data_IF_268965083759
#
_entry.id   IF_268965083759
#
_cell.length_a   1.000
_cell.length_b   1.000
_cell.length_c   1.000
_cell.angle_alpha   90.00
_cell.angle_beta   90.00
_cell.angle_gamma   90.00
#
_symmetry.space_group_name_H-M   'P 1'
#
loop_
_entity.id
_entity.type
_entity.pdbx_description
1 polymer ?
#
# COMPACT_ATOMS: atom_id res chain seq x y z
N UNK A 1 -7.61 23.89 0.33
CA UNK A 1 -6.80 23.23 -1.16
C UNK A 1 -6.83 21.62 -0.72
N UNK A 2 -7.01 21.21 -1.24
CA UNK A 2 -6.96 19.55 -1.21
C UNK A 2 -6.20 19.03 -1.90
N UNK A 3 -5.29 18.18 -1.25
CA UNK A 3 -3.91 17.52 -2.23
C UNK A 3 -3.85 16.47 -1.26
N UNK A 4 -4.59 15.25 -1.48
CA UNK A 4 -4.64 13.47 -1.33
C UNK A 4 -4.48 12.29 -1.89
N UNK A 5 -3.49 11.30 -1.89
CA UNK A 5 -2.98 10.52 -2.82
C UNK A 5 -3.46 9.38 -1.81
N UNK A 6 -3.82 8.34 -2.50
CA UNK A 6 -4.37 6.96 -1.99
C UNK A 6 -3.97 5.64 -3.09
N UNK A 7 -2.74 5.41 -2.83
CA UNK A 7 -1.86 4.37 -3.40
C UNK A 7 -1.54 3.02 -2.79
N UNK A 8 -2.19 2.21 -3.62
CA UNK A 8 -1.71 0.58 -3.10
C UNK A 8 -1.01 0.17 -4.02
N UNK A 9 0.23 -0.60 -3.94
CA UNK A 9 1.40 -1.30 -4.45
C UNK A 9 1.96 -2.15 -4.17
N UNK A 10 3.48 -2.89 -4.72
CA UNK A 10 3.98 -3.62 -4.00
C UNK A 10 5.79 -2.82 -3.47
N UNK A 11 6.07 -3.07 -2.35
CA UNK A 11 7.00 -2.60 -2.28
C UNK A 11 8.67 -2.94 -3.49
N UNK A 12 9.27 -2.65 -3.87
CA UNK A 12 10.66 -2.47 -5.29
C UNK A 12 11.80 -3.03 -4.55
N UNK A 13 11.83 -2.79 -3.35
CA UNK A 13 12.90 -2.84 -2.39
C UNK A 13 12.69 -2.30 -0.67
N UNK A 14 13.78 -2.75 -0.12
CA UNK A 14 13.46 -2.75 1.62
C UNK A 14 13.51 -1.16 1.54
N UNK A 15 12.37 -0.72 2.62
CA UNK A 15 12.58 0.85 2.36
C UNK A 15 13.85 1.06 3.56
N UNK A 16 14.51 2.22 3.16
CA UNK A 16 15.42 3.03 3.43
C UNK A 16 15.53 4.07 4.62
N UNK A 17 15.72 3.77 5.62
CA UNK A 17 15.74 4.24 7.02
C UNK A 17 16.99 5.14 6.96
N UNK A 18 16.85 6.79 6.71
CA UNK A 18 17.71 7.76 7.28
C UNK A 18 16.99 8.41 8.44
N UNK A 19 18.08 9.25 9.11
CA UNK A 19 18.03 10.00 10.41
C UNK A 19 18.54 11.66 9.64
N UNK A 20 18.02 12.74 9.82
CA UNK A 20 18.44 14.09 9.75
C UNK A 20 19.70 14.59 11.08
N UNK A 21 20.37 15.54 10.55
CA UNK A 21 21.15 15.90 11.47
C UNK A 21 20.40 16.07 12.37
N UNK A 22 18.80 16.39 12.92
CA UNK A 22 18.42 16.67 14.18
C UNK A 22 18.03 15.50 14.61
N UNK A 23 17.90 14.23 14.49
CA UNK A 23 17.69 13.14 14.31
C UNK A 23 16.48 12.45 14.31
N UNK A 24 15.67 13.66 13.08
CA UNK A 24 14.29 12.66 12.57
C UNK A 24 14.67 11.61 11.58
N UNK A 25 13.69 11.10 11.87
CA UNK A 25 13.76 9.87 11.36
C UNK A 25 12.83 9.95 9.31
N UNK A 26 13.71 9.31 8.53
CA UNK A 26 12.86 9.86 7.29
C UNK A 26 13.29 7.91 6.84
N UNK A 27 12.07 7.74 5.79
CA UNK A 27 12.57 6.52 5.11
C UNK A 27 11.44 6.55 3.52
N UNK A 28 12.26 6.68 2.95
CA UNK A 28 12.74 6.36 1.19
C UNK A 28 11.99 4.82 0.89
N UNK A 29 10.80 4.76 0.00
CA UNK A 29 10.38 3.79 -0.53
C UNK A 29 9.56 3.78 -1.81
N UNK A 30 9.66 2.74 -2.68
CA UNK A 30 9.28 2.90 -4.00
C UNK A 30 8.10 1.55 -4.14
N UNK A 31 7.02 2.17 -4.38
CA UNK A 31 6.20 1.34 -5.00
C UNK A 31 5.93 0.79 -5.76
N UNK A 32 5.53 0.09 -6.56
CA UNK A 32 4.93 -0.73 -8.18
C UNK A 32 4.04 -0.79 -8.41
N UNK A 33 3.29 -0.23 -8.76
CA UNK A 33 1.59 0.43 -9.10
C UNK A 33 1.47 -0.24 -10.72
N UNK A 34 0.91 -1.64 -10.93
CA UNK A 34 0.03 -1.61 -12.14
C UNK A 34 -1.01 -0.75 -12.34
N UNK A 35 -0.81 -0.65 -13.65
CA UNK A 35 -2.11 0.33 -14.24
C UNK A 35 -3.26 -0.81 -14.38
N UNK A 36 -4.69 0.09 -14.20
CA UNK A 36 -6.12 -1.01 -14.34
C UNK A 36 -6.21 -1.55 -15.50
N UNK A 37 -5.68 -0.58 -16.96
CA UNK A 37 -5.80 -1.33 -18.17
C UNK A 37 -4.67 -1.74 -18.91
N UNK A 38 -4.76 -2.97 -19.83
CA UNK A 38 -3.76 -3.90 -20.17
C UNK A 38 -3.39 -2.25 -21.67
N UNK A 39 -2.02 -2.79 -22.15
CA UNK A 39 -1.88 -2.32 -23.13
C UNK A 39 -2.56 -2.88 -24.70
N UNK A 40 -2.84 -2.28 -25.31
CA UNK A 40 -3.96 -3.08 -26.01
C UNK A 40 -2.88 -3.91 -27.36
N UNK A 41 -1.89 -3.28 -27.93
CA UNK A 41 -0.96 -3.85 -28.55
C UNK A 41 -0.29 -5.07 -28.24
N UNK A 42 0.60 -4.89 -26.56
CA UNK A 42 1.25 -5.65 -26.25
C UNK A 42 0.30 -6.58 -25.45
N UNK A 43 -0.57 -6.52 -24.85
CA UNK A 43 -1.84 -7.15 -23.69
C UNK A 43 -1.29 -7.06 -22.39
N UNK A 44 -0.32 -6.26 -21.78
CA UNK A 44 0.71 -5.96 -20.87
C UNK A 44 0.25 -5.30 -20.02
N UNK A 45 0.21 -4.74 -18.75
CA UNK A 45 0.13 -3.85 -17.92
C UNK A 45 0.78 -3.09 -17.46
N UNK A 46 1.05 -1.97 -17.71
CA UNK A 46 2.18 -0.85 -17.60
C UNK A 46 2.23 -0.61 -16.41
N UNK A 47 3.67 -0.75 -15.62
CA UNK A 47 3.61 -0.84 -14.30
C UNK A 47 4.33 0.76 -13.76
N UNK A 48 3.57 1.61 -12.93
CA UNK A 48 4.44 2.98 -12.37
C UNK A 48 5.07 2.48 -11.19
N UNK A 49 6.33 3.30 -11.41
CA UNK A 49 7.01 3.11 -9.59
C UNK A 49 7.25 4.40 -9.30
N UNK A 50 6.58 4.77 -7.87
CA UNK A 50 5.83 5.79 -7.11
C UNK A 50 6.94 5.90 -5.96
N UNK A 51 7.44 7.02 -6.11
CA UNK A 51 8.81 7.28 -4.85
C UNK A 51 7.37 7.78 -3.74
N UNK A 52 7.92 7.20 -3.05
CA UNK A 52 7.39 7.85 -1.34
C UNK A 52 8.13 7.94 -0.32
N UNK A 53 7.99 8.88 0.90
CA UNK A 53 9.06 9.31 1.89
C UNK A 53 7.69 9.14 2.78
N UNK A 54 8.42 8.49 3.92
CA UNK A 54 7.68 8.96 5.45
C UNK A 54 8.80 9.54 6.85
N UNK A 55 8.35 10.17 7.25
CA UNK A 55 8.59 11.05 8.07
C UNK A 55 8.44 10.55 9.53
N UNK A 56 8.76 10.43 10.82
CA UNK A 56 9.42 10.21 12.09
C UNK A 56 8.63 8.56 11.98
N UNK A 57 7.75 8.94 13.37
CA UNK A 57 7.17 7.15 13.20
C UNK A 57 6.45 6.91 12.40
N UNK A 58 5.75 7.65 11.27
CA UNK A 58 5.62 6.82 10.04
C UNK A 58 6.64 6.34 9.21
N UNK A 59 7.71 6.74 9.12
CA UNK A 59 9.57 6.33 8.72
C UNK A 59 9.84 4.92 9.50
N UNK A 60 9.66 4.79 11.06
CA UNK A 60 10.17 3.83 11.57
C UNK A 60 9.07 2.95 11.58
N UNK A 61 7.78 3.10 11.28
CA UNK A 61 6.58 2.24 11.35
C UNK A 61 7.57 1.28 9.80
N UNK A 62 6.89 2.15 8.95
CA UNK A 62 7.77 1.15 7.24
C UNK A 62 8.89 0.45 7.31
N UNK A 63 10.01 1.47 8.01
CA UNK A 63 11.15 0.58 8.03
C UNK A 63 11.07 -0.94 8.51
N UNK A 64 10.47 -0.95 9.81
CA UNK A 64 10.39 -2.11 10.80
C UNK A 64 9.44 -3.11 10.14
N UNK A 65 8.36 -2.98 9.62
CA UNK A 65 7.27 -3.76 8.83
C UNK A 65 7.03 -4.26 7.55
N UNK A 66 7.79 -3.19 6.87
CA UNK A 66 8.08 -3.51 5.46
C UNK A 66 8.98 -4.12 4.52
N UNK A 67 9.13 -4.74 4.02
CA UNK A 67 10.50 -5.08 2.83
C UNK A 67 9.83 -5.47 1.65
N UNK A 68 10.91 -5.70 1.02
CA UNK A 68 10.92 -5.90 -0.60
C UNK A 68 9.54 -7.50 -0.87
N UNK A 69 8.62 -6.37 -2.04
CA UNK A 69 8.06 -7.86 -2.15
C UNK A 69 6.64 -7.20 -1.64
N UNK A 70 6.20 -6.91 0.05
CA UNK A 70 5.08 -6.42 0.03
C UNK A 70 4.56 -5.40 -0.36
N UNK A 71 3.20 -5.81 -0.09
CA UNK A 71 1.79 -5.43 -0.42
C UNK A 71 1.93 -3.90 0.43
N UNK A 72 1.84 -3.03 0.08
CA UNK A 72 1.50 -1.40 1.34
C UNK A 72 0.54 -0.31 0.58
N UNK A 73 -0.47 0.04 1.45
CA UNK A 73 -1.40 1.33 0.87
C UNK A 73 -0.93 2.52 1.78
N UNK A 74 -0.79 3.26 1.09
CA UNK A 74 0.21 4.63 1.37
C UNK A 74 -1.35 5.56 1.20
N UNK A 75 -1.44 6.41 2.25
CA UNK A 75 -2.66 8.14 2.51
C UNK A 75 -1.49 8.66 2.33
N UNK A 76 -1.71 9.76 2.12
CA UNK A 76 -0.56 10.76 1.53
C UNK A 76 -0.74 11.69 0.84
N UNK A 77 -0.10 13.02 0.49
CA UNK A 77 0.07 13.88 -0.03
C UNK A 77 1.27 13.98 -1.51
N UNK A 78 0.97 14.26 -2.50
CA UNK A 78 1.69 14.58 -3.75
C UNK A 78 2.74 15.96 -3.60
N UNK A 79 4.12 15.98 -3.54
CA UNK A 79 4.70 16.79 -3.27
C UNK A 79 5.68 16.65 -4.77
N UNK A 80 5.96 18.13 -5.14
CA UNK A 80 7.14 18.50 -6.13
C UNK A 80 8.39 18.97 -5.36
N UNK A 81 9.32 18.86 -5.64
CA UNK A 81 10.66 19.09 -5.60
C UNK A 81 11.60 19.87 -6.36
N UNK A 82 11.82 20.82 -6.24
CA UNK A 82 12.82 21.46 -7.44
C UNK A 82 14.23 21.29 -7.07
N UNK A 83 15.26 20.91 -7.85
CA UNK A 83 16.22 20.35 -7.72
C UNK A 83 17.04 21.02 -8.60
N UNK A 84 18.54 21.18 -8.72
CA UNK A 84 19.45 22.00 -9.36
C UNK A 84 20.43 20.10 -9.84
N UNK A 85 20.46 19.49 -10.80
CA UNK A 85 21.69 18.77 -10.90
C UNK A 85 23.31 19.42 -11.27
N UNK A 86 23.95 19.05 -11.85
CA UNK A 86 25.59 19.14 -11.36
C UNK A 86 26.01 19.68 -12.65
N UNK A 87 24.97 19.96 -13.86
CA UNK A 87 25.23 20.99 -14.38
C UNK A 87 24.28 22.32 -14.79
N UNK A 88 24.21 22.50 -13.34
CA UNK A 88 22.72 23.42 -13.50
C UNK A 88 21.58 23.67 -13.86
N UNK A 89 21.34 21.87 -14.40
CA UNK A 89 19.70 22.05 -15.01
C UNK A 89 18.84 22.09 -13.48
N UNK A 90 17.77 22.71 -14.00
CA UNK A 90 16.71 22.79 -13.20
C UNK A 90 15.88 21.23 -13.60
N UNK A 91 15.79 20.07 -12.27
CA UNK A 91 14.72 19.30 -12.26
C UNK A 91 13.47 19.50 -11.37
N UNK A 92 12.34 18.56 -11.25
CA UNK A 92 11.71 18.01 -10.55
C UNK A 92 11.66 17.03 -10.24
N UNK A 93 11.33 16.50 -9.06
CA UNK A 93 10.54 14.99 -8.72
C UNK A 93 9.56 15.04 -7.94
N UNK A 94 8.54 14.59 -8.25
CA UNK A 94 7.12 14.34 -7.98
C UNK A 94 7.63 13.40 -7.10
N UNK A 95 7.22 12.94 -5.39
CA UNK A 95 7.22 12.09 -4.50
C UNK A 95 5.94 12.41 -3.84
N UNK A 96 5.22 11.26 -2.86
CA UNK A 96 4.06 11.18 -2.08
C UNK A 96 4.62 11.20 -0.70
N UNK A 97 4.53 11.87 0.06
CA UNK A 97 4.55 12.14 0.92
C UNK A 97 3.67 11.43 2.15
N UNK A 98 4.29 9.98 2.93
CA UNK A 98 3.18 9.29 3.23
C UNK A 98 3.01 9.78 4.90
N UNK A 99 1.18 9.60 4.89
CA UNK A 99 0.78 9.80 6.07
C UNK A 99 0.21 8.80 7.02
N UNK A 100 0.76 8.07 6.32
CA UNK A 100 0.07 6.57 6.88
C UNK A 100 0.12 5.31 6.36
N UNK A 101 0.44 4.25 6.43
CA UNK A 101 1.07 3.14 5.50
C UNK A 101 0.36 2.31 6.44
N UNK A 102 -0.70 1.18 5.59
CA UNK A 102 -1.17 0.34 5.73
C UNK A 102 -0.52 -1.11 5.15
N UNK A 103 -0.95 -2.26 5.98
CA UNK A 103 -0.69 -3.73 5.23
C UNK A 103 -1.62 -3.60 4.22
N UNK A 104 -1.21 -4.06 3.12
CA UNK A 104 -2.49 -4.38 1.64
C UNK A 104 -2.60 -6.08 1.56
N UNK A 105 -1.73 -7.11 2.76
CA UNK A 105 -1.54 -8.40 2.75
C UNK A 105 -1.17 -8.98 3.55
N UNK A 106 -2.33 -10.43 4.00
CA UNK A 106 -1.52 -10.92 4.84
C UNK A 106 -0.28 -10.97 5.37
N UNK A 107 0.22 -11.13 6.47
CA UNK A 107 1.60 -11.59 6.51
C UNK A 107 1.58 -13.20 6.66
N UNK A 108 2.27 -13.93 5.65
CA UNK A 108 2.70 -15.07 5.12
C UNK A 108 3.37 -15.56 6.54
N UNK A 109 3.24 -15.66 7.48
CA UNK A 109 4.42 -16.30 8.55
C UNK A 109 4.28 -17.90 7.89
N UNK A 110 5.74 -18.16 7.71
CA UNK A 110 5.96 -19.45 7.39
C UNK A 110 5.58 -20.49 9.02
N UNK A 111 4.96 -20.42 9.92
CA UNK A 111 4.56 -20.62 10.36
C UNK A 111 3.61 -22.35 10.28
N UNK A 112 4.25 -23.49 11.04
CA UNK A 112 3.88 -24.71 10.57
C UNK A 112 2.00 -24.70 10.92
N UNK A 113 1.77 -23.76 11.36
CA UNK A 113 0.10 -23.70 11.69
C UNK A 113 -0.88 -23.59 10.58
N UNK A 114 -0.46 -22.99 9.61
CA UNK A 114 -1.10 -21.89 8.78
C UNK A 114 -1.17 -23.02 7.41
N UNK A 115 -0.23 -24.04 7.49
CA UNK A 115 -0.83 -25.20 6.98
C UNK A 115 -1.47 -25.91 6.50
N UNK A 116 -1.40 -25.97 8.32
CA UNK A 116 -3.44 -26.83 9.00
C UNK A 116 -4.69 -25.83 8.58
N UNK A 117 -4.11 -24.60 8.09
CA UNK A 117 -5.20 -24.04 7.75
C UNK A 117 -5.69 -24.41 6.50
N UNK A 118 -4.91 -24.38 5.33
CA UNK A 118 -5.12 -24.87 4.01
C UNK A 118 -5.71 -26.13 3.64
N UNK A 119 -5.37 -26.87 5.04
CA UNK A 119 -5.89 -28.26 4.34
C UNK A 119 -7.82 -28.82 5.03
N UNK A 120 -7.94 -27.04 5.76
CA UNK A 120 -9.21 -26.90 6.53
C UNK A 120 -10.22 -27.40 5.78
N UNK A 121 -11.38 -28.33 5.52
CA UNK A 121 -12.26 -28.50 4.79
C UNK A 121 -12.92 -26.99 4.62
N UNK A 122 -13.39 -26.45 3.39
CA UNK A 122 -14.35 -25.45 3.22
C UNK A 122 -15.28 -25.50 4.02
N UNK A 123 -15.12 -23.75 4.92
CA UNK A 123 -15.84 -23.38 5.74
C UNK A 123 -17.26 -23.52 4.68
N UNK A 124 -18.76 -24.37 5.26
CA UNK A 124 -19.76 -24.24 4.31
C UNK A 124 -19.99 -23.07 5.41
N UNK A 125 -20.10 -21.92 5.04
CA UNK A 125 -21.10 -20.34 5.10
C UNK A 125 -22.60 -21.13 5.70
N UNK A 126 -23.06 -21.64 6.61
CA UNK A 126 -24.42 -21.51 6.63
C UNK A 126 -25.32 -20.90 5.51
N UNK A 127 -26.03 -21.56 4.83
CA UNK A 127 -26.81 -21.12 3.91
C UNK A 127 -27.83 -19.76 4.00
N UNK A 128 -27.91 -18.66 3.80
CA UNK A 128 -28.50 -17.60 3.73
C UNK A 128 -29.75 -18.02 3.26
N UNK A 129 -30.57 -18.54 3.95
CA UNK A 129 -31.85 -19.02 3.91
C UNK A 129 -32.28 -17.68 3.47
N UNK A 130 -33.05 -17.54 2.16
CA UNK A 130 -34.45 -16.85 2.47
C UNK A 130 -35.10 -16.10 3.51
N UNK A 131 -35.17 -15.06 4.25
CA UNK A 131 -36.08 -14.84 5.55
C UNK A 131 -37.15 -14.93 4.21
N UNK A 132 -37.74 -15.92 4.39
CA UNK A 132 -39.52 -15.72 4.22
C UNK A 132 -40.15 -14.59 4.79
N UNK A 133 -40.86 -13.64 3.84
CA UNK A 133 -41.45 -12.21 4.45
C UNK A 133 -42.85 -13.11 5.07
N UNK A 134 -42.81 -13.17 6.17
CA UNK A 134 -43.48 -13.23 7.15
C UNK A 134 -44.98 -11.75 7.25
N UNK A 135 -45.71 -12.11 6.56
CA UNK A 135 -46.34 -10.67 6.42
C UNK A 135 -46.84 -10.05 7.59
N UNK A 136 -47.12 -11.20 8.87
CA UNK A 136 -47.77 -11.00 10.16
C UNK A 136 -46.57 -10.62 11.28
N UNK A 137 -44.80 -10.27 10.57
CA UNK A 137 -44.35 -9.61 11.45
C UNK A 137 -44.09 -8.55 11.22
N UNK A 138 -44.00 -7.91 11.30
CA UNK A 138 -43.61 -6.44 11.27
C UNK A 138 -42.32 -6.17 11.74
N UNK A 139 -41.71 -5.32 10.59
CA UNK A 139 -40.07 -4.92 10.95
C UNK A 139 -39.98 -4.07 12.05
N UNK A 140 -39.61 -4.12 13.19
CA UNK A 140 -39.28 -3.11 14.16
C UNK A 140 -39.08 -1.82 13.81
N UNK A 141 -38.96 -1.19 12.88
CA UNK A 141 -38.94 0.29 12.74
C UNK A 141 -40.27 1.31 13.17
#
# INVERSE_FOLDING_TARGET
>A
MLNKVFIMGRMVRDPELRHTQSGTAVASFTLAVERDFKDKTTGERTTDFIDCVAWRGTAEFVSRFFSKGRMAVVVGSLQIRAWEDKEGNKRRTAEVIAESVYFGDSKRNADPLDKLADDAAPVTYPDFSEVEDDPNNPLPF
#
